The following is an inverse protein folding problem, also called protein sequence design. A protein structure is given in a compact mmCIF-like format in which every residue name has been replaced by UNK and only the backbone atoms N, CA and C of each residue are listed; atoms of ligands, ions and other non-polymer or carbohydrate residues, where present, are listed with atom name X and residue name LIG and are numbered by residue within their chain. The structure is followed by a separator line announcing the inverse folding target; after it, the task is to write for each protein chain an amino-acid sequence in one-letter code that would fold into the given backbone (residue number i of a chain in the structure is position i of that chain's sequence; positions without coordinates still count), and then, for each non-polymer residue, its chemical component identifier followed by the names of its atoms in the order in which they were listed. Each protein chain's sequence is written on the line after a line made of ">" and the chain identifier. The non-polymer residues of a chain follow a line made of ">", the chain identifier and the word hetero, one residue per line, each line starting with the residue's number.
data_IF_507827735213
#
_entry.id   IF_507827735213
#
_cell.length_a   1.000
_cell.length_b   1.000
_cell.length_c   1.000
_cell.angle_alpha   90.00
_cell.angle_beta   90.00
_cell.angle_gamma   90.00
#
_symmetry.space_group_name_H-M   'P 1'
#
loop_
_entity.id
_entity.type
_entity.pdbx_description
1 polymer ?
#
# COMPACT_ATOMS: atom_id res chain seq x y z
N UNK A 1 -2.01 -40.70 27.52
CA UNK A 1 -2.76 -40.31 26.27
C UNK A 1 -2.76 -39.02 26.11
N UNK A 2 -3.06 -37.61 27.04
CA UNK A 2 -3.17 -36.59 27.68
C UNK A 2 -2.17 -35.55 27.51
N UNK A 3 -0.60 -35.73 27.05
CA UNK A 3 0.40 -34.60 27.13
C UNK A 3 0.64 -34.24 25.23
N UNK A 4 0.37 -35.21 24.25
CA UNK A 4 -0.09 -34.84 22.90
C UNK A 4 -0.60 -33.62 22.85
N UNK A 5 -2.07 -33.50 23.25
CA UNK A 5 -2.87 -33.14 22.90
C UNK A 5 -3.05 -31.58 23.38
N UNK A 6 -2.38 -31.37 24.68
CA UNK A 6 -2.18 -29.77 24.88
C UNK A 6 -0.55 -29.06 24.71
N UNK A 7 -0.05 -29.88 23.95
CA UNK A 7 0.86 -29.33 23.13
C UNK A 7 0.37 -28.55 21.92
N UNK A 8 0.00 -29.41 20.99
CA UNK A 8 -1.43 -28.31 19.59
C UNK A 8 -2.12 -27.33 20.08
N UNK A 9 -2.71 -27.61 21.04
CA UNK A 9 -3.59 -26.32 21.73
C UNK A 9 -2.49 -24.98 21.85
N UNK A 10 -1.49 -25.04 22.82
CA UNK A 10 -0.63 -24.28 23.40
C UNK A 10 0.58 -23.54 22.12
N UNK A 11 0.39 -24.74 21.09
CA UNK A 11 1.17 -24.43 19.48
C UNK A 11 0.40 -23.54 18.73
N UNK A 12 -0.93 -23.16 18.59
CA UNK A 12 -1.86 -22.88 17.96
C UNK A 12 -2.16 -21.25 18.45
N UNK A 13 -1.91 -21.18 19.86
CA UNK A 13 -2.32 -19.55 19.83
C UNK A 13 -1.08 -18.54 19.95
N UNK A 14 0.25 -19.32 19.68
CA UNK A 14 1.54 -18.71 19.82
C UNK A 14 1.66 -18.43 18.14
N UNK A 15 1.44 -18.06 17.52
CA UNK A 15 1.73 -18.22 16.12
C UNK A 15 0.77 -17.28 14.90
N UNK A 16 -0.39 -16.88 15.38
CA UNK A 16 -0.96 -15.96 14.90
C UNK A 16 0.11 -14.37 14.60
N UNK A 17 0.89 -14.83 13.77
CA UNK A 17 1.87 -12.88 13.86
C UNK A 17 0.45 -12.49 12.67
N UNK A 18 0.59 -11.22 13.90
CA UNK A 18 -0.87 -10.22 13.80
C UNK A 18 -0.13 -9.85 12.16
N UNK A 19 -1.35 -9.55 11.13
CA UNK A 19 -1.12 -9.02 10.30
C UNK A 19 -1.01 -7.56 10.17
N UNK A 20 0.25 -6.96 9.71
CA UNK A 20 0.06 -5.55 10.23
C UNK A 20 -1.12 -4.47 9.96
N UNK A 21 -1.75 -3.56 10.01
CA UNK A 21 -2.44 -3.15 9.76
C UNK A 21 -2.17 -1.41 9.26
N UNK A 22 -2.20 -1.01 7.96
CA UNK A 22 -1.79 0.24 7.58
C UNK A 22 -2.64 1.65 7.35
N UNK A 23 -4.67 0.51 8.34
CA UNK A 23 -5.66 1.81 8.31
C UNK A 23 -5.17 2.98 9.08
N UNK A 24 -4.90 2.51 10.02
CA UNK A 24 -3.90 4.29 11.21
C UNK A 24 -3.01 4.50 10.61
N UNK A 25 -2.09 3.81 9.45
CA UNK A 25 -1.08 5.12 9.67
C UNK A 25 -0.66 6.04 8.78
N UNK A 26 -0.31 6.80 9.07
CA UNK A 26 0.62 7.82 8.19
C UNK A 26 1.77 7.34 7.13
N UNK A 27 2.01 8.31 6.19
CA UNK A 27 3.02 7.90 5.70
C UNK A 27 3.83 9.50 4.81
N UNK A 28 5.17 9.30 4.63
CA UNK A 28 5.49 10.36 4.68
C UNK A 28 5.63 10.57 3.00
N UNK A 29 5.48 11.81 2.06
CA UNK A 29 5.08 11.98 0.88
C UNK A 29 7.01 12.16 -0.11
N UNK A 30 7.12 11.03 -1.06
CA UNK A 30 8.73 12.09 -1.55
C UNK A 30 8.07 12.53 -3.23
N UNK A 31 8.33 13.25 -3.51
CA UNK A 31 7.83 13.01 -5.30
C UNK A 31 9.66 12.91 -5.93
N UNK A 32 9.36 12.33 -7.32
CA UNK A 32 10.67 12.29 -8.22
C UNK A 32 10.71 13.10 -9.23
N UNK A 33 11.88 13.83 -9.45
CA UNK A 33 11.63 15.08 -11.12
C UNK A 33 11.91 14.45 -11.96
N UNK A 34 10.82 14.60 -13.35
CA UNK A 34 10.59 14.33 -14.58
C UNK A 34 9.33 14.14 -14.99
N UNK A 35 9.03 13.68 -15.88
CA UNK A 35 7.22 13.48 -16.31
C UNK A 35 6.35 12.60 -15.63
N UNK A 36 5.12 12.90 -14.53
CA UNK A 36 4.73 11.79 -14.45
C UNK A 36 3.10 11.32 -14.83
N UNK A 37 2.64 10.49 -14.40
CA UNK A 37 1.09 10.35 -14.35
C UNK A 37 -0.09 11.92 -14.75
N UNK A 38 -0.75 11.62 -15.58
CA UNK A 38 -1.75 12.33 -15.50
C UNK A 38 -2.92 12.13 -13.90
N UNK A 39 -3.13 13.53 -13.39
CA UNK A 39 -3.71 13.62 -12.40
C UNK A 39 -5.06 13.32 -12.28
N UNK A 40 -5.24 13.59 -13.76
CA UNK A 40 -7.44 13.24 -13.69
C UNK A 40 -7.28 12.00 -13.94
N UNK A 41 -6.57 10.90 -14.46
CA UNK A 41 -6.35 9.73 -14.44
C UNK A 41 -6.31 8.78 -13.09
N UNK A 42 -5.44 9.24 -12.41
CA UNK A 42 -5.44 8.84 -11.12
C UNK A 42 -6.53 9.32 -10.09
N UNK A 43 -7.13 9.91 -10.17
CA UNK A 43 -8.33 10.72 -9.19
C UNK A 43 -9.56 9.85 -10.14
N UNK A 44 -9.43 9.27 -11.14
CA UNK A 44 -10.66 8.70 -11.26
C UNK A 44 -10.15 7.08 -11.31
N UNK A 45 -8.94 6.02 -11.29
CA UNK A 45 -8.50 4.90 -10.60
C UNK A 45 -8.60 5.10 -8.93
N UNK A 46 -8.56 6.31 -8.09
CA UNK A 46 -8.23 6.61 -6.73
C UNK A 46 -10.36 6.46 -6.23
N UNK A 47 -11.00 6.99 -7.40
CA UNK A 47 -12.61 7.11 -7.03
C UNK A 47 -13.18 6.26 -7.48
N UNK A 48 -12.69 4.97 -8.17
CA UNK A 48 -13.34 3.87 -8.11
C UNK A 48 -12.85 2.89 -7.31
N UNK A 49 -11.96 3.24 -6.46
CA UNK A 49 -11.75 2.26 -5.15
C UNK A 49 -11.93 2.80 -4.07
N UNK A 50 -12.46 3.98 -4.04
CA UNK A 50 -12.63 4.92 -2.91
C UNK A 50 -13.88 3.87 -1.52
N UNK A 51 -14.79 2.89 -2.42
CA UNK A 51 -15.49 2.45 -1.63
C UNK A 51 -15.27 0.82 -1.76
N UNK A 52 -14.17 0.48 -2.13
CA UNK A 52 -13.76 -1.09 -1.83
C UNK A 52 -13.35 -1.92 -0.81
N UNK A 53 -13.74 -1.12 0.64
CA UNK A 53 -13.49 -2.11 1.68
C UNK A 53 -11.95 -2.11 2.52
N UNK A 54 -11.68 -3.26 2.59
CA UNK A 54 -10.03 -3.67 2.74
C UNK A 54 -9.39 -5.14 1.75
N UNK A 55 -7.81 -4.68 1.69
CA UNK A 55 -7.34 -5.68 0.53
C UNK A 55 -6.08 -5.85 1.76
N UNK A 56 -4.93 -6.99 1.23
CA UNK A 56 -4.42 -7.14 1.74
C UNK A 56 -2.90 -7.80 0.71
N UNK A 57 -1.89 -7.47 1.21
CA UNK A 57 -0.86 -8.21 0.56
C UNK A 57 -0.02 -8.70 1.47
N UNK A 58 0.07 -9.71 0.47
CA UNK A 58 1.25 -10.69 1.26
C UNK A 58 2.66 -10.69 1.56
N UNK A 59 3.23 -11.48 2.19
CA UNK A 59 4.80 -10.78 2.72
C UNK A 59 5.61 -10.75 1.41
N UNK A 60 6.67 -9.52 0.96
CA UNK A 60 7.13 -9.69 0.16
C UNK A 60 6.85 -9.76 -1.72
N UNK A 61 5.55 -9.53 -1.59
CA UNK A 61 4.67 -9.39 -2.67
C UNK A 61 4.20 -8.06 -3.20
N UNK A 62 3.82 -7.66 -3.95
CA UNK A 62 3.39 -6.09 -4.55
C UNK A 62 2.15 -6.23 -5.29
N UNK A 63 1.01 -5.27 -4.81
CA UNK A 63 -0.19 -4.98 -5.83
C UNK A 63 0.29 -3.94 -6.53
N UNK A 64 -0.44 -4.03 -8.17
CA UNK A 64 -0.73 -2.82 -9.34
C UNK A 64 -2.30 -2.53 -9.18
N UNK A 65 -2.44 -1.13 -9.33
CA UNK A 65 -3.44 -0.86 -9.93
C UNK A 65 -3.41 0.14 -11.10
N UNK A 66 -3.59 -0.07 -11.93
CA UNK A 66 -3.44 0.72 -13.36
C UNK A 66 -4.78 1.42 -13.60
N UNK A 67 -5.02 2.80 -14.75
CA UNK A 67 -5.75 3.26 -15.33
C UNK A 67 -4.70 4.67 -16.21
N UNK A 68 -5.45 4.94 -17.48
CA UNK A 68 -4.84 5.51 -18.34
C UNK A 68 -3.20 5.68 -18.17
N UNK A 69 -2.97 6.96 -18.09
CA UNK A 69 -1.39 6.74 -17.81
C UNK A 69 -0.97 6.43 -16.17
N UNK A 70 -1.66 6.41 -15.13
CA UNK A 70 -1.61 6.43 -14.04
C UNK A 70 -1.60 4.88 -13.48
N UNK A 71 0.00 4.54 -12.67
CA UNK A 71 0.06 3.40 -12.32
C UNK A 71 0.42 3.32 -10.90
N UNK A 72 -0.56 2.87 -10.01
CA UNK A 72 0.53 3.03 -8.54
C UNK A 72 0.59 1.19 -8.42
N UNK A 73 1.45 1.23 -7.31
CA UNK A 73 2.02 0.18 -6.67
C UNK A 73 2.54 0.21 -4.90
N UNK A 74 1.87 -0.60 -4.34
CA UNK A 74 1.99 -0.95 -3.50
C UNK A 74 2.36 -2.02 -2.71
N UNK A 75 3.77 -2.22 -2.16
CA UNK A 75 4.79 -3.14 -1.84
C UNK A 75 4.87 -3.36 -0.16
N UNK A 76 4.35 -4.76 0.26
CA UNK A 76 4.81 -5.03 1.17
C UNK A 76 6.52 -6.14 1.90
N UNK A 77 7.02 -4.53 2.34
CA UNK A 77 8.68 -4.70 2.46
C UNK A 77 8.70 -5.24 3.82
N UNK A 78 7.87 -5.94 4.35
CA UNK A 78 8.12 -6.33 5.83
C UNK A 78 8.99 -7.35 5.74
N UNK A 79 10.23 -7.98 6.43
CA UNK A 79 11.40 -9.25 6.48
C UNK A 79 10.40 -10.37 6.77
N UNK A 80 9.49 -10.18 7.57
CA UNK A 80 8.98 -11.65 7.75
C UNK A 80 8.10 -12.26 6.92
N UNK A 81 8.33 -13.19 6.78
CA UNK A 81 7.37 -14.28 5.50
C UNK A 81 6.51 -14.80 5.86
N UNK A 82 5.71 -13.97 6.76
CA UNK A 82 4.43 -14.60 7.43
C UNK A 82 3.66 -13.35 7.95
N UNK A 83 4.12 -12.22 7.43
CA UNK A 83 3.43 -10.74 7.96
C UNK A 83 2.74 -10.16 7.02
N UNK A 84 1.10 -10.18 6.69
CA UNK A 84 0.47 -9.91 5.48
C UNK A 84 0.31 -8.20 5.69
N UNK A 85 0.45 -7.28 5.01
CA UNK A 85 -0.01 -5.41 4.95
C UNK A 85 -1.56 -5.91 4.46
N UNK A 86 -2.31 -5.32 5.67
CA UNK A 86 -3.84 -5.08 5.63
C UNK A 86 -3.62 -3.66 5.43
N UNK A 87 -4.72 -2.98 4.61
CA UNK A 87 -4.80 -1.72 4.24
C UNK A 87 -6.21 -1.21 3.72
N UNK A 88 -7.05 0.06 3.45
CA UNK A 88 -8.11 0.42 3.55
C UNK A 88 -7.97 1.31 2.17
N UNK A 89 -8.92 0.75 1.11
CA UNK A 89 -8.98 2.12 0.27
C UNK A 89 -9.80 3.10 0.15
N UNK A 90 -10.51 3.62 0.96
CA UNK A 90 -11.02 4.69 1.23
C UNK A 90 -10.37 5.96 1.13
N UNK A 91 -11.24 6.77 1.17
CA UNK A 91 -10.74 8.68 0.55
C UNK A 91 -9.98 8.95 1.81
N UNK A 92 -9.45 8.26 2.87
CA UNK A 92 -8.45 8.27 4.42
C UNK A 92 -7.47 7.78 4.08
N UNK A 93 -7.53 6.66 3.31
CA UNK A 93 -6.47 6.23 2.84
C UNK A 93 -5.95 5.46 1.76
N UNK A 94 -5.99 4.40 1.22
CA UNK A 94 -5.20 4.29 -0.25
C UNK A 94 -5.92 5.03 -1.47
N UNK A 95 -6.80 5.32 -1.30
CA UNK A 95 -7.78 6.27 -2.35
C UNK A 95 -6.98 7.88 -1.84
N UNK A 96 -6.82 8.42 -0.78
CA UNK A 96 -6.56 9.16 -0.60
C UNK A 96 -4.65 9.73 -0.68
N UNK A 97 -4.45 8.65 -0.38
CA UNK A 97 -3.03 8.70 -0.84
C UNK A 97 -2.36 8.77 -2.21
N UNK A 98 -3.05 8.12 -2.92
CA UNK A 98 -3.25 8.42 -4.31
C UNK A 98 -3.68 9.77 -5.09
N UNK A 99 -4.72 10.35 -4.63
CA UNK A 99 -4.60 11.77 -5.05
C UNK A 99 -3.97 12.81 -4.33
N UNK A 100 -3.54 12.29 -2.99
CA UNK A 100 -2.41 13.28 -2.47
C UNK A 100 -1.30 13.21 -3.51
N UNK A 101 -0.72 11.79 -3.62
CA UNK A 101 0.59 11.96 -4.51
C UNK A 101 0.37 12.38 -6.01
N UNK A 102 -1.11 12.10 -6.56
CA UNK A 102 -0.65 12.41 -7.90
C UNK A 102 -1.13 14.08 -8.46
N UNK A 103 -1.66 14.59 -6.77
CA UNK A 103 -1.81 16.27 -7.12
C UNK A 103 -0.37 17.09 -6.71
N UNK A 104 0.45 16.09 -6.29
CA UNK A 104 1.16 16.81 -5.09
C UNK A 104 2.76 16.50 -6.49
N UNK A 105 2.66 15.53 -6.82
CA UNK A 105 3.90 15.39 -7.75
C UNK A 105 3.21 14.34 -8.79
N UNK A 106 2.23 14.85 -9.69
CA UNK A 106 2.04 14.05 -10.87
C UNK A 106 2.49 15.36 -11.99
N UNK A 107 1.93 14.79 -13.55
CA UNK A 107 2.56 15.80 -14.63
C UNK A 107 2.79 17.48 -14.49
N UNK A 108 1.71 17.73 -13.60
CA UNK A 108 1.39 19.23 -13.46
C UNK A 108 2.43 19.59 -12.50
N UNK A 109 3.19 19.11 -12.17
CA UNK A 109 4.34 19.20 -11.13
C UNK A 109 5.68 18.82 -11.45
N UNK A 110 5.99 18.26 -13.12
CA UNK A 110 6.90 17.66 -14.01
C UNK A 110 7.85 16.63 -12.57
N UNK A 111 7.25 16.08 -12.14
CA UNK A 111 7.88 14.80 -11.54
C UNK A 111 7.21 13.60 -11.83
N UNK A 112 7.68 12.49 -11.80
CA UNK A 112 7.41 11.35 -12.50
C UNK A 112 6.00 10.47 -11.61
N UNK A 113 5.48 10.90 -10.61
CA UNK A 113 5.11 10.62 -9.86
C UNK A 113 5.74 10.90 -8.76
N UNK A 114 5.16 10.20 -7.71
CA UNK A 114 5.74 9.99 -6.10
C UNK A 114 5.78 9.05 -5.40
N UNK A 115 6.15 8.65 -3.99
CA UNK A 115 5.96 7.83 -3.36
C UNK A 115 5.99 8.08 -1.65
N UNK A 116 4.81 7.13 -0.84
CA UNK A 116 4.60 7.49 0.38
C UNK A 116 4.95 5.96 1.14
N UNK A 117 5.56 6.86 1.90
CA UNK A 117 6.40 5.73 2.72
C UNK A 117 5.94 5.41 4.39
N UNK A 118 5.20 4.60 4.24
CA UNK A 118 4.38 4.63 5.69
C UNK A 118 5.55 4.40 7.02
N UNK A 119 5.50 5.19 7.97
CA UNK A 119 6.42 5.52 9.05
C UNK A 119 8.04 5.57 8.52
N UNK A 120 7.67 6.84 7.19
CA UNK A 120 8.86 7.45 7.10
C UNK A 120 9.87 6.32 6.97
N UNK A 121 9.71 4.91 6.49
CA UNK A 121 10.86 3.92 6.14
C UNK A 121 10.20 3.07 5.11
N UNK A 122 11.30 2.57 4.53
CA UNK A 122 11.15 1.46 2.96
C UNK A 122 10.96 0.00 4.13
N UNK A 123 11.06 -0.22 5.05
CA UNK A 123 11.08 -1.50 5.76
C UNK A 123 9.41 -2.14 5.79
N UNK A 124 8.68 -1.07 6.08
CA UNK A 124 7.36 -1.35 6.29
C UNK A 124 6.40 -1.90 4.80
N UNK A 125 6.08 -0.80 4.62
CA UNK A 125 5.37 -0.67 2.96
C UNK A 125 5.60 0.63 1.88
N UNK A 126 5.46 1.15 0.73
CA UNK A 126 5.44 2.34 -0.07
C UNK A 126 4.18 1.70 -0.82
N UNK A 127 4.03 2.99 -1.22
CA UNK A 127 3.20 3.15 -2.46
C UNK A 127 3.53 4.19 -3.11
N UNK A 128 3.81 3.90 -4.34
CA UNK A 128 4.06 4.33 -5.72
C UNK A 128 3.72 4.78 -6.43
N UNK A 129 3.32 6.11 -6.86
CA UNK A 129 2.89 6.12 -7.99
C UNK A 129 3.40 6.56 -9.53
N UNK A 130 3.28 6.69 -10.58
CA UNK A 130 3.91 6.27 -11.59
C UNK A 130 3.06 6.40 -12.86
N UNK A 131 3.73 7.18 -13.97
CA UNK A 131 3.36 7.28 -15.30
C UNK A 131 3.81 5.92 -16.15
N UNK A 132 2.42 5.29 -16.53
CA UNK A 132 2.63 4.33 -17.65
C UNK A 132 2.73 5.39 -19.35
N UNK A 133 3.89 4.18 -19.80
CA UNK A 133 4.50 4.71 -20.96
C UNK A 133 4.20 4.15 -22.30
#
# INVERSE_FOLDING_TARGET
>A
MGLMQLSKMFNEKRNRVKDFDLCPASCITYCEKLIGPDPQDCQELSSYYAGGGRFTIEPKQYTVWEYGTCRVIQFNRLESTNQKISYCFDKHHWAGVVDHLSSRCGAKHGSRGGSCYFYDSLHFSTITLERVV
#
